data_IF_888111545317
#
_entry.id   IF_888111545317
#
_cell.length_a   1.000
_cell.length_b   1.000
_cell.length_c   1.000
_cell.angle_alpha   90.00
_cell.angle_beta   90.00
_cell.angle_gamma   90.00
#
_symmetry.space_group_name_H-M   'P 1'
#
loop_
_entity.id
_entity.type
_entity.pdbx_description
1 polymer ?
#
# COMPACT_ATOMS: atom_id res chain seq x y z
N UNK A 1 -2.19 -2.22 -22.40
CA UNK A 1 -3.61 -2.53 -21.54
C UNK A 1 -3.85 -1.53 -20.60
N UNK A 2 -5.08 -0.73 -20.48
CA UNK A 2 -5.62 0.15 -19.57
C UNK A 2 -6.03 -0.46 -18.51
N UNK A 3 -5.87 -0.67 -17.20
CA UNK A 3 -6.85 -0.88 -16.45
C UNK A 3 -7.53 0.09 -15.90
N UNK A 4 -8.57 0.43 -15.95
CA UNK A 4 -9.64 2.03 -15.34
C UNK A 4 -9.72 0.76 -14.48
N UNK A 5 -9.81 1.12 -12.90
CA UNK A 5 -9.43 0.98 -11.95
C UNK A 5 -11.41 0.85 -11.70
N UNK A 6 -11.85 -0.08 -11.72
CA UNK A 6 -13.13 -0.55 -11.53
C UNK A 6 -13.11 0.24 -10.05
N UNK A 7 -13.82 1.66 -9.87
CA UNK A 7 -13.93 1.85 -8.85
C UNK A 7 -15.65 1.22 -8.29
N UNK A 8 -15.04 0.10 -7.48
CA UNK A 8 -16.03 -0.71 -7.16
C UNK A 8 -16.99 0.16 -5.71
N UNK A 9 -18.27 1.28 -6.18
CA UNK A 9 -18.77 1.47 -5.34
C UNK A 9 -18.91 -0.10 -4.43
N UNK A 10 -18.75 0.07 -3.21
CA UNK A 10 -18.95 -0.92 -2.62
C UNK A 10 -20.67 -0.42 -1.84
N UNK A 11 -21.25 -1.13 -2.99
CA UNK A 11 -22.99 -1.11 -2.68
C UNK A 11 -23.48 -2.09 -1.29
N UNK A 12 -23.39 -1.00 -0.31
CA UNK A 12 -23.89 -2.23 0.75
C UNK A 12 -25.06 -2.88 0.43
N UNK A 13 -25.18 -4.03 0.76
CA UNK A 13 -26.44 -4.87 0.67
C UNK A 13 -27.12 -4.30 1.82
N UNK A 14 -27.30 -3.40 2.69
CA UNK A 14 -28.21 -2.99 3.63
C UNK A 14 -29.10 -1.78 2.47
N UNK A 15 -28.20 -1.18 1.91
CA UNK A 15 -29.35 -0.15 0.73
C UNK A 15 -29.30 1.49 1.53
N UNK A 16 -28.51 1.56 2.89
CA UNK A 16 -27.92 3.00 3.36
C UNK A 16 -26.29 3.73 3.05
N UNK A 17 -26.67 4.49 3.09
CA UNK A 17 -24.96 5.36 2.84
C UNK A 17 -24.02 5.40 3.88
N UNK A 18 -24.25 4.17 5.25
CA UNK A 18 -23.06 3.83 5.47
C UNK A 18 -21.91 4.47 5.09
N UNK A 19 -21.06 4.94 5.94
CA UNK A 19 -19.92 5.01 6.19
C UNK A 19 -19.14 4.02 6.98
N UNK A 20 -18.40 3.46 6.77
CA UNK A 20 -17.54 2.28 7.26
C UNK A 20 -16.34 2.91 7.86
N UNK A 21 -16.12 2.80 9.01
CA UNK A 21 -15.01 3.36 9.95
C UNK A 21 -14.37 1.78 10.57
N UNK A 22 -12.70 2.15 9.91
CA UNK A 22 -11.81 1.08 9.83
C UNK A 22 -10.14 1.79 10.59
N UNK A 23 -10.23 0.79 12.39
CA UNK A 23 -8.57 0.96 12.39
C UNK A 23 -7.97 -0.40 12.03
N UNK A 24 -6.62 0.25 11.53
CA UNK A 24 -5.47 -0.53 11.07
C UNK A 24 -4.73 -0.17 12.24
N UNK A 25 -4.51 -1.51 12.66
CA UNK A 25 -3.25 -1.91 13.29
C UNK A 25 -2.01 -2.03 13.12
N UNK A 26 -0.96 -1.07 12.46
CA UNK A 26 0.43 -1.41 11.85
C UNK A 26 0.59 -0.59 10.42
N UNK A 27 1.44 0.29 10.39
CA UNK A 27 2.12 1.05 9.25
C UNK A 27 2.87 0.24 8.26
N UNK A 28 3.40 -0.74 8.55
CA UNK A 28 3.80 -1.53 7.05
C UNK A 28 3.55 -1.90 5.95
N UNK A 29 3.96 -2.54 4.91
CA UNK A 29 3.70 -2.65 3.87
C UNK A 29 2.37 -3.41 3.55
N UNK A 30 1.61 -3.88 4.22
CA UNK A 30 0.36 -5.05 4.43
C UNK A 30 -0.68 -3.69 4.92
N UNK A 31 -0.82 -3.02 6.10
CA UNK A 31 -1.06 -1.91 6.33
C UNK A 31 -1.79 -0.92 5.58
N UNK A 32 -0.38 0.07 5.30
CA UNK A 32 -0.61 1.27 4.61
C UNK A 32 -1.42 0.83 3.02
N UNK A 33 -0.97 -0.59 2.59
CA UNK A 33 -1.51 -0.84 1.34
C UNK A 33 -3.01 -0.87 1.34
N UNK A 34 -3.48 -1.80 2.60
CA UNK A 34 -4.56 -1.63 2.55
C UNK A 34 -5.04 -0.19 2.77
N UNK A 35 -4.76 0.69 3.68
CA UNK A 35 -5.22 2.08 3.54
C UNK A 35 -5.47 2.68 2.65
N UNK A 36 -4.53 2.53 1.37
CA UNK A 36 -4.20 3.29 0.58
C UNK A 36 -5.58 2.83 -0.70
N UNK A 37 -5.77 1.05 -0.31
CA UNK A 37 -6.58 0.43 -1.24
C UNK A 37 -8.10 0.73 -0.79
N UNK A 38 -8.68 1.27 0.50
CA UNK A 38 -9.98 1.47 1.41
C UNK A 38 -10.06 3.08 0.34
N UNK A 39 -8.65 4.37 0.65
CA UNK A 39 -9.43 5.53 0.23
C UNK A 39 -9.34 5.42 -0.71
N UNK A 40 -8.83 4.84 -1.99
CA UNK A 40 -9.36 4.77 -3.18
C UNK A 40 -10.13 4.16 -3.63
N UNK A 41 -10.79 3.81 -2.89
CA UNK A 41 -12.63 2.82 -3.32
C UNK A 41 -13.23 4.07 -2.61
N UNK A 42 -13.28 4.74 -1.58
CA UNK A 42 -14.14 5.24 -1.16
C UNK A 42 -15.23 4.62 -0.11
N UNK A 43 -16.04 5.61 0.62
CA UNK A 43 -16.80 5.00 1.58
C UNK A 43 -16.41 4.17 3.05
N UNK A 44 -14.95 4.48 3.05
CA UNK A 44 -14.34 4.09 4.94
C UNK A 44 -13.93 5.49 5.40
N UNK A 45 -14.22 5.45 6.43
CA UNK A 45 -13.01 6.65 7.45
C UNK A 45 -12.03 5.61 7.66
N UNK A 46 -11.35 5.93 7.65
CA UNK A 46 -9.93 4.88 8.08
C UNK A 46 -8.42 5.80 9.12
N UNK A 47 -8.05 4.96 10.05
CA UNK A 47 -7.47 5.20 10.95
C UNK A 47 -6.30 4.22 10.94
N UNK A 48 -5.06 4.32 11.01
CA UNK A 48 -3.55 3.89 11.26
C UNK A 48 -2.70 3.81 12.27
N UNK A 49 -2.65 3.00 13.38
CA UNK A 49 -2.26 3.18 14.19
C UNK A 49 -0.80 2.33 14.22
N UNK A 50 0.40 3.16 14.21
CA UNK A 50 1.83 2.58 14.35
C UNK A 50 2.26 2.74 15.66
N UNK A 51 3.35 1.83 15.83
CA UNK A 51 4.24 2.20 17.45
C UNK A 51 5.17 2.80 17.10
N UNK A 52 6.13 2.44 15.58
CA UNK A 52 7.01 3.29 15.35
C UNK A 52 6.75 4.86 15.07
N UNK A 53 7.76 5.18 15.49
CA UNK A 53 7.85 6.92 15.17
C UNK A 53 7.86 7.17 13.65
N UNK A 54 7.20 8.71 13.41
CA UNK A 54 6.43 9.18 11.94
C UNK A 54 8.36 8.90 10.68
N UNK A 55 7.64 7.98 10.27
CA UNK A 55 8.45 7.83 8.61
C UNK A 55 9.24 8.80 8.11
N UNK A 56 8.57 10.19 8.00
CA UNK A 56 9.32 11.31 8.05
C UNK A 56 10.23 12.14 8.84
N UNK A 57 10.38 11.61 10.28
CA UNK A 57 11.06 11.71 10.81
C UNK A 57 12.46 10.80 11.47
N UNK A 58 11.70 9.57 11.62
CA UNK A 58 12.59 8.45 11.71
C UNK A 58 13.88 8.23 10.62
N UNK A 59 14.66 7.58 11.28
CA UNK A 59 16.02 6.91 10.17
C UNK A 59 15.36 5.84 9.30
N UNK A 60 15.40 6.45 7.90
CA UNK A 60 15.36 5.79 7.10
C UNK A 60 15.77 4.41 6.86
N UNK A 61 16.71 4.00 8.03
CA UNK A 61 17.95 3.02 7.47
C UNK A 61 18.11 2.34 8.50
N UNK A 62 17.62 1.10 9.35
CA UNK A 62 17.83 0.26 10.15
C UNK A 62 18.26 -1.03 9.88
N UNK A 63 19.28 -1.03 10.34
CA UNK A 63 20.48 -2.27 10.04
C UNK A 63 19.71 -3.40 10.33
N UNK A 64 18.78 -3.64 11.94
CA UNK A 64 18.31 -4.70 12.57
C UNK A 64 16.59 -4.61 11.49
N UNK A 65 16.19 -3.79 10.87
CA UNK A 65 14.60 -4.10 10.42
C UNK A 65 14.64 -3.98 9.06
N UNK A 66 15.56 -3.46 8.20
CA UNK A 66 15.83 -2.82 6.63
C UNK A 66 16.35 -4.05 6.28
N UNK A 67 15.97 -4.54 5.13
CA UNK A 67 16.67 -5.62 4.21
C UNK A 67 16.10 -5.40 2.85
N UNK A 68 16.56 -5.34 2.07
CA UNK A 68 15.92 -5.37 0.46
C UNK A 68 14.93 -6.27 0.02
N UNK A 69 13.84 -6.15 -0.14
CA UNK A 69 12.88 -7.05 -0.71
C UNK A 69 11.98 -6.65 -1.92
N UNK A 70 12.52 -7.61 -2.85
CA UNK A 70 11.86 -7.60 -4.10
C UNK A 70 10.30 -8.17 -4.03
N UNK A 71 9.95 -6.98 -4.77
CA UNK A 71 8.03 -7.04 -4.95
C UNK A 71 7.58 -7.80 -6.19
N UNK A 72 7.35 -8.96 -6.18
CA UNK A 72 6.78 -9.88 -7.27
C UNK A 72 5.33 -10.32 -7.28
N UNK A 73 4.72 -11.35 -7.80
CA UNK A 73 3.80 -11.82 -8.18
C UNK A 73 2.45 -10.98 -7.43
N UNK A 74 1.75 -11.22 -5.73
CA UNK A 74 0.81 -11.14 -5.41
C UNK A 74 0.74 -9.54 -4.64
N UNK A 75 2.23 -8.99 -3.95
CA UNK A 75 2.88 -7.69 -3.61
C UNK A 75 2.83 -6.62 -5.19
N UNK A 76 3.41 -7.34 -6.09
CA UNK A 76 3.35 -6.38 -7.31
C UNK A 76 1.56 -6.06 -8.20
N UNK A 77 0.94 -7.13 -7.39
CA UNK A 77 -0.57 -6.90 -7.87
C UNK A 77 -1.43 -5.82 -7.32
N UNK A 78 -1.08 -6.20 -5.96
CA UNK A 78 -1.40 -5.05 -4.82
C UNK A 78 -0.85 -3.30 -5.16
N UNK A 79 0.55 -3.41 -5.19
CA UNK A 79 1.41 -2.18 -5.89
C UNK A 79 0.68 -1.36 -6.83
N UNK A 80 0.49 -2.66 -8.32
CA UNK A 80 -0.38 -1.97 -8.92
C UNK A 80 -1.55 -1.41 -8.58
N UNK A 81 -2.74 -2.20 -8.52
CA UNK A 81 -3.58 -1.87 -7.72
C UNK A 81 -3.81 -0.67 -7.21
N UNK A 82 -2.69 -0.08 -6.51
CA UNK A 82 -2.75 1.44 -5.66
C UNK A 82 -2.04 2.43 -6.29
N UNK A 83 -1.62 2.00 -7.35
CA UNK A 83 -0.93 3.16 -8.71
C UNK A 83 0.46 3.11 -8.17
N UNK A 84 1.36 2.57 -7.16
CA UNK A 84 2.54 3.10 -6.75
C UNK A 84 3.93 2.63 -7.25
N UNK A 85 3.41 1.72 -8.69
CA UNK A 85 4.54 1.03 -9.20
C UNK A 85 5.90 1.95 -9.58
N UNK A 86 5.55 3.31 -10.53
CA UNK A 86 6.13 3.69 -11.18
C UNK A 86 6.94 4.65 -10.01
N UNK A 87 6.53 4.49 -8.72
CA UNK A 87 7.97 5.51 -7.76
C UNK A 87 8.40 4.29 -7.25
N UNK A 88 8.28 3.05 -7.30
CA UNK A 88 8.92 1.61 -6.98
C UNK A 88 10.47 1.88 -7.93
N UNK A 89 9.93 1.74 -9.56
CA UNK A 89 10.45 1.68 -10.88
C UNK A 89 11.68 2.78 -10.58
N UNK A 90 11.33 4.06 -9.87
CA UNK A 90 12.27 4.83 -9.91
C UNK A 90 13.17 5.09 -8.88
N UNK A 91 12.53 4.37 -7.59
CA UNK A 91 13.28 3.99 -6.30
C UNK A 91 13.84 3.10 -6.18
N UNK A 92 14.07 1.84 -6.87
CA UNK A 92 14.33 0.96 -6.89
C UNK A 92 16.25 0.38 -7.44
N UNK A 93 16.65 -0.31 -6.32
CA UNK A 93 18.35 -0.51 -7.05
C UNK A 93 18.34 -1.75 -8.47
N UNK A 94 18.73 -0.78 -9.27
CA UNK A 94 18.25 -1.29 -10.64
C UNK A 94 19.04 -3.41 -10.60
N UNK A 95 19.04 -4.04 -10.63
CA UNK A 95 19.52 -5.02 -11.01
C UNK A 95 20.10 -5.41 -12.60
N UNK A 96 21.17 -5.17 -12.75
CA UNK A 96 22.57 -5.03 -13.92
C UNK A 96 22.41 -6.89 -13.95
N UNK A 97 21.79 -7.60 -13.65
CA UNK A 97 21.82 -8.71 -13.39
C UNK A 97 23.44 -9.57 -12.55
N UNK A 98 23.25 -10.90 -12.32
CA UNK A 98 24.96 -11.02 -11.96
C UNK A 98 26.16 -11.10 -13.32
N UNK A 99 27.35 -10.01 -12.53
CA UNK A 99 28.41 -10.43 -13.41
C UNK A 99 28.81 -11.58 -13.48
N UNK A 100 28.82 -12.64 -14.23
CA UNK A 100 29.27 -13.93 -14.40
C UNK A 100 30.47 -13.75 -15.32
#
# INVERSE_FOLDING_TARGET
>A
MHFEPRIGSWRNPRGHNVTISVAIVGGGPAGLTLAAALAQQGGFEIAVFERAEDHFSAETYNPDRSYTIDITGHGLRAARFIGITDRFDAELIHFKGLKI
#
